data_IF_747485872269
#
_entry.id   IF_747485872269
#
_cell.length_a   1.000
_cell.length_b   1.000
_cell.length_c   1.000
_cell.angle_alpha   90.00
_cell.angle_beta   90.00
_cell.angle_gamma   90.00
#
_symmetry.space_group_name_H-M   'P 1'
#
loop_
_entity.id
_entity.type
_entity.pdbx_description
1 polymer ?
#
# COMPACT_ATOMS: atom_id res chain seq x y z
N UNK A 1 15.47 -32.46 -1.94
CA UNK A 1 15.25 -31.33 -1.86
C UNK A 1 14.41 -30.18 -0.92
N UNK A 2 13.31 -30.63 -1.32
CA UNK A 2 12.04 -29.34 -1.22
C UNK A 2 12.02 -29.32 -0.05
N UNK A 3 12.25 -30.09 0.93
CA UNK A 3 11.73 -30.23 2.64
C UNK A 3 13.51 -29.37 3.10
N UNK A 4 14.38 -29.58 2.40
CA UNK A 4 15.70 -28.46 2.56
C UNK A 4 15.31 -26.74 2.76
N UNK A 5 15.06 -27.14 1.38
CA UNK A 5 14.39 -25.43 1.14
C UNK A 5 13.18 -24.91 2.03
N UNK A 6 12.40 -25.76 2.13
CA UNK A 6 11.24 -25.43 3.18
C UNK A 6 11.80 -25.04 4.70
N UNK A 7 12.67 -25.84 5.24
CA UNK A 7 13.13 -25.53 6.74
C UNK A 7 14.47 -24.62 6.47
N UNK A 8 15.29 -24.18 5.30
CA UNK A 8 15.94 -22.96 5.24
C UNK A 8 15.08 -21.37 5.25
N UNK A 9 13.50 -21.81 4.59
CA UNK A 9 13.00 -20.15 4.35
C UNK A 9 12.21 -20.34 5.35
N UNK A 10 11.65 -21.51 6.04
CA UNK A 10 10.52 -20.58 7.47
C UNK A 10 12.10 -20.24 8.50
N UNK A 11 13.31 -20.52 8.74
CA UNK A 11 14.15 -20.65 9.39
C UNK A 11 14.09 -18.79 9.15
N UNK A 12 14.51 -18.34 8.13
CA UNK A 12 14.75 -17.08 7.87
C UNK A 12 13.34 -16.44 8.10
N UNK A 13 11.95 -16.93 7.92
CA UNK A 13 10.88 -15.76 8.16
C UNK A 13 10.63 -16.03 9.72
N UNK A 14 10.96 -17.02 9.93
CA UNK A 14 11.35 -17.00 11.57
C UNK A 14 12.42 -15.73 12.36
N UNK A 15 13.37 -15.40 11.70
CA UNK A 15 14.03 -14.00 12.55
C UNK A 15 13.34 -13.11 11.87
N UNK A 16 12.69 -12.88 11.09
CA UNK A 16 11.31 -11.67 10.80
C UNK A 16 10.42 -11.97 11.49
N UNK A 17 10.04 -12.71 12.53
CA UNK A 17 8.80 -12.58 13.59
C UNK A 17 7.69 -12.72 12.49
N UNK A 18 7.71 -13.80 11.49
CA UNK A 18 6.90 -13.94 10.45
C UNK A 18 6.66 -15.81 10.37
N UNK A 19 5.58 -16.17 10.45
CA UNK A 19 4.73 -16.97 11.16
C UNK A 19 4.24 -17.72 9.59
N UNK A 20 5.20 -18.11 8.74
CA UNK A 20 3.88 -18.59 7.17
C UNK A 20 2.87 -19.77 7.35
N UNK A 21 2.14 -19.83 6.83
CA UNK A 21 1.26 -21.08 6.34
C UNK A 21 1.51 -22.13 5.87
N UNK A 22 1.51 -23.38 6.25
CA UNK A 22 2.21 -24.30 5.44
C UNK A 22 1.59 -24.75 4.18
N UNK A 23 -0.25 -24.32 3.98
CA UNK A 23 -0.63 -24.63 3.23
C UNK A 23 0.16 -23.32 1.59
N UNK A 24 -0.31 -22.64 2.05
CA UNK A 24 0.50 -21.22 1.24
C UNK A 24 2.10 -21.80 0.97
N UNK A 25 2.90 -22.03 1.34
CA UNK A 25 4.29 -22.45 1.35
C UNK A 25 4.92 -23.33 0.53
N UNK A 26 3.78 -24.38 0.83
CA UNK A 26 3.59 -25.59 0.04
C UNK A 26 3.04 -25.32 -1.47
N UNK A 27 2.26 -24.68 -1.88
CA UNK A 27 2.01 -23.88 -2.92
C UNK A 27 3.46 -23.26 -3.68
N UNK A 28 3.80 -22.67 -2.79
CA UNK A 28 4.59 -21.03 -3.38
C UNK A 28 5.91 -22.33 -4.49
N UNK A 29 6.16 -23.51 -3.17
CA UNK A 29 7.38 -24.27 -3.14
C UNK A 29 7.13 -25.33 -4.27
N UNK A 30 6.38 -25.59 -4.58
CA UNK A 30 5.46 -26.57 -5.78
C UNK A 30 5.81 -25.88 -7.08
N UNK A 31 4.95 -24.26 -6.99
CA UNK A 31 4.87 -23.72 -8.26
C UNK A 31 6.49 -23.50 -8.43
N UNK A 32 7.55 -22.79 -7.55
CA UNK A 32 8.78 -22.46 -7.88
C UNK A 32 9.93 -23.84 -8.38
N UNK A 33 9.32 -25.29 -8.30
CA UNK A 33 9.76 -26.18 -8.31
C UNK A 33 9.39 -26.62 -9.82
N UNK A 34 8.04 -26.22 -10.49
CA UNK A 34 7.66 -26.40 -11.82
C UNK A 34 8.55 -25.07 -12.12
N UNK A 35 8.54 -23.94 -12.38
CA UNK A 35 9.22 -22.95 -12.88
C UNK A 35 10.60 -23.10 -13.18
N UNK A 36 11.37 -23.52 -11.74
CA UNK A 36 12.38 -23.10 -11.44
C UNK A 36 13.33 -24.10 -10.75
N UNK A 37 12.95 -25.68 -11.04
CA UNK A 37 13.83 -26.89 -10.46
C UNK A 37 15.39 -26.50 -10.17
N UNK A 38 15.86 -26.37 -10.48
CA UNK A 38 17.53 -26.21 -10.27
C UNK A 38 17.85 -24.65 -9.10
N UNK A 39 16.72 -24.34 -9.22
CA UNK A 39 17.08 -22.55 -8.61
C UNK A 39 18.01 -23.24 -6.92
N UNK A 40 18.83 -22.31 -6.53
CA UNK A 40 19.45 -22.48 -5.25
C UNK A 40 19.08 -22.18 -4.10
N UNK A 41 19.13 -22.90 -3.13
CA UNK A 41 18.12 -22.24 -1.70
C UNK A 41 18.60 -20.89 -1.87
N UNK A 42 19.08 -19.97 -1.96
CA UNK A 42 19.05 -18.65 -1.82
C UNK A 42 18.31 -18.02 -2.56
N UNK A 43 18.12 -18.32 -4.05
CA UNK A 43 17.28 -17.51 -5.38
C UNK A 43 16.13 -18.24 -4.43
N UNK A 44 15.42 -19.35 -4.02
CA UNK A 44 14.46 -19.79 -3.49
C UNK A 44 13.73 -19.00 -2.45
N UNK A 45 14.54 -18.49 -1.38
CA UNK A 45 14.11 -18.05 -0.41
C UNK A 45 13.93 -16.32 -0.95
N UNK A 46 14.67 -15.77 -1.51
CA UNK A 46 14.28 -14.31 -2.35
C UNK A 46 12.99 -14.54 -3.02
N UNK A 47 12.78 -15.54 -3.81
CA UNK A 47 11.35 -15.96 -4.50
C UNK A 47 10.15 -16.21 -3.75
N UNK A 48 10.00 -16.72 -2.85
CA UNK A 48 9.50 -16.79 -1.64
C UNK A 48 8.87 -15.32 -1.01
N UNK A 49 10.32 -15.00 -0.30
CA UNK A 49 10.13 -13.61 -0.18
C UNK A 49 9.71 -12.69 -0.75
N UNK A 50 9.61 -12.08 -2.01
CA UNK A 50 8.53 -11.18 -2.99
C UNK A 50 7.26 -11.73 -3.14
N UNK A 51 7.52 -13.27 -3.43
CA UNK A 51 6.01 -13.62 -3.67
C UNK A 51 4.91 -13.19 -2.08
N UNK A 52 5.29 -13.14 -1.13
CA UNK A 52 5.12 -13.14 0.16
C UNK A 52 4.81 -11.80 0.62
N UNK A 53 5.93 -10.85 -0.43
CA UNK A 53 5.43 -9.27 -0.15
C UNK A 53 4.31 -8.73 -1.05
N UNK A 54 4.02 -9.85 -1.93
CA UNK A 54 3.02 -9.41 -2.58
C UNK A 54 1.76 -9.86 -2.43
N UNK A 55 1.51 -10.91 -1.19
CA UNK A 55 0.60 -11.45 -0.86
C UNK A 55 0.10 -11.03 0.21
N UNK A 56 -1.47 -11.36 -0.04
CA UNK A 56 -2.10 -10.61 1.41
C UNK A 56 -2.08 -11.27 2.95
N UNK A 57 -1.33 -10.50 3.61
CA UNK A 57 -1.16 -11.45 5.01
C UNK A 57 -2.00 -12.14 5.54
N UNK A 58 -3.35 -12.07 5.06
CA UNK A 58 -4.43 -13.02 5.58
C UNK A 58 -4.22 -14.53 4.75
N UNK A 59 -3.85 -14.83 4.07
CA UNK A 59 -3.48 -15.87 2.94
C UNK A 59 -2.42 -16.69 3.47
N UNK A 60 -1.00 -15.84 3.63
CA UNK A 60 -0.06 -16.22 3.52
C UNK A 60 0.80 -16.68 5.07
N UNK A 61 0.23 -15.79 6.23
CA UNK A 61 0.91 -15.80 7.15
C UNK A 61 0.01 -16.28 8.39
N UNK A 62 0.08 -16.77 9.94
CA UNK A 62 -0.50 -17.33 10.79
C UNK A 62 -0.72 -15.72 11.43
N UNK A 63 -1.66 -15.45 12.42
CA UNK A 63 -2.05 -13.99 12.88
C UNK A 63 -1.03 -14.29 14.35
N UNK A 64 -0.21 -13.55 14.50
CA UNK A 64 0.79 -13.14 15.93
C UNK A 64 -0.43 -12.36 16.73
N UNK A 65 -0.99 -11.91 16.40
CA UNK A 65 -1.72 -10.69 17.23
C UNK A 65 -3.22 -10.96 17.91
N UNK A 66 -3.37 -11.26 19.14
CA UNK A 66 -4.49 -11.62 19.81
C UNK A 66 -5.08 -10.32 20.88
N UNK A 67 -5.83 -9.62 20.47
CA UNK A 67 -6.54 -8.74 21.40
C UNK A 67 -7.80 -9.68 22.02
N UNK A 68 -7.34 -8.94 23.34
CA UNK A 68 -8.47 -9.67 24.39
C UNK A 68 -9.48 -8.83 24.01
N UNK A 69 -10.84 -9.87 24.07
CA UNK A 69 -12.18 -8.78 24.21
C UNK A 69 -12.61 -7.82 25.19
N UNK A 70 -12.97 -6.78 24.92
CA UNK A 70 -13.21 -5.86 25.55
C UNK A 70 -12.07 -4.69 26.38
N UNK A 71 -11.23 -5.27 26.48
CA UNK A 71 -9.70 -4.24 26.62
C UNK A 71 -9.81 -2.72 26.17
N UNK A 72 -10.20 -2.08 27.33
CA UNK A 72 -9.58 -0.41 26.95
C UNK A 72 -8.40 0.13 26.32
N UNK A 73 -7.13 -0.98 26.90
CA UNK A 73 -5.93 -0.51 26.51
C UNK A 73 -5.43 -1.59 26.55
N UNK A 74 -4.80 -1.96 25.57
CA UNK A 74 -3.93 -2.60 25.81
C UNK A 74 -2.53 -2.72 24.85
N UNK A 75 -1.43 -3.61 25.61
CA UNK A 75 0.23 -2.94 25.26
C UNK A 75 0.21 -4.46 24.29
N UNK A 76 1.51 -3.61 23.11
CA UNK A 76 1.57 -4.86 22.41
C UNK A 76 2.91 -4.77 22.71
N UNK A 77 3.65 -6.40 23.37
CA UNK A 77 5.47 -5.99 23.80
C UNK A 77 6.04 -7.44 22.58
N UNK A 78 5.29 -7.40 21.65
CA UNK A 78 6.15 -8.21 20.74
C UNK A 78 6.12 -7.21 19.20
N UNK A 79 6.73 -7.99 18.67
CA UNK A 79 7.53 -7.82 17.47
C UNK A 79 6.96 -8.39 16.47
N UNK A 80 6.11 -7.71 15.72
CA UNK A 80 4.42 -8.29 14.68
C UNK A 80 4.83 -7.71 13.29
N UNK A 81 4.72 -8.05 12.32
CA UNK A 81 4.36 -8.12 11.14
C UNK A 81 3.11 -7.48 10.92
N UNK A 82 2.69 -6.86 10.03
CA UNK A 82 1.80 -6.19 9.47
C UNK A 82 1.14 -5.48 8.28
N UNK A 83 0.23 -5.78 7.54
CA UNK A 83 -0.27 -5.37 6.49
C UNK A 83 -1.11 -3.52 6.43
N UNK A 84 -0.48 -2.58 5.99
CA UNK A 84 -1.25 -1.67 5.89
C UNK A 84 -2.52 -1.79 4.59
N UNK A 85 -3.71 -2.07 4.97
CA UNK A 85 -4.80 -2.23 3.75
C UNK A 85 -5.11 -0.79 3.28
N UNK A 86 -5.02 0.14 4.00
CA UNK A 86 -5.36 2.04 3.44
C UNK A 86 -4.65 2.86 4.78
N UNK A 87 -4.20 4.02 4.51
CA UNK A 87 -4.22 5.07 4.88
C UNK A 87 -4.83 6.39 4.67
N UNK A 88 -5.52 7.01 6.02
CA UNK A 88 -6.01 8.26 5.84
C UNK A 88 -5.24 9.35 6.36
N UNK A 89 -5.39 10.66 6.01
CA UNK A 89 -4.70 11.64 7.24
C UNK A 89 -6.11 12.24 7.77
N UNK A 90 -5.76 12.26 8.96
CA UNK A 90 -6.85 12.67 9.57
C UNK A 90 -6.43 14.39 10.35
N UNK A 91 -5.34 14.73 9.97
CA UNK A 91 -5.04 15.76 10.62
C UNK A 91 -5.94 16.98 9.32
N UNK A 92 -5.85 16.57 8.00
CA UNK A 92 -6.36 17.38 7.58
C UNK A 92 -7.98 16.96 6.67
N UNK A 93 -9.02 18.24 6.28
CA UNK A 93 -9.97 17.58 5.80
C UNK A 93 -10.25 16.98 4.43
N UNK A 94 -11.03 15.99 4.71
CA UNK A 94 -10.90 15.30 3.58
C UNK A 94 -11.27 16.08 2.20
N UNK A 95 -11.98 16.85 2.32
CA UNK A 95 -12.64 17.98 1.38
C UNK A 95 -11.54 18.68 0.98
N UNK A 96 -10.83 19.17 1.50
CA UNK A 96 -9.28 20.19 1.30
C UNK A 96 -8.30 19.06 0.62
N UNK A 97 -8.18 17.89 1.16
CA UNK A 97 -7.44 16.81 0.51
C UNK A 97 -7.86 16.92 -0.78
N UNK A 98 -8.99 16.19 -1.17
CA UNK A 98 -9.73 16.05 -2.29
C UNK A 98 -9.94 17.21 -3.12
N UNK A 99 -10.07 18.39 -2.78
CA UNK A 99 -9.96 20.05 -3.68
C UNK A 99 -8.40 19.91 -4.05
N UNK A 100 -7.46 19.54 -3.06
CA UNK A 100 -6.04 19.64 -3.48
C UNK A 100 -5.59 18.65 -4.79
N UNK A 101 -6.15 17.31 -5.19
CA UNK A 101 -6.09 16.64 -5.90
C UNK A 101 -7.22 16.57 -7.12
N UNK A 102 -8.38 16.80 -6.53
CA UNK A 102 -9.11 16.89 -7.84
C UNK A 102 -8.99 18.23 -8.75
N UNK A 103 -8.23 19.43 -8.24
CA UNK A 103 -7.40 20.24 -8.81
C UNK A 103 -7.61 21.82 -8.50
N UNK A 104 -6.75 22.55 -8.57
CA UNK A 104 -6.43 23.94 -8.51
C UNK A 104 -7.08 24.45 -10.11
N UNK A 105 -7.98 23.83 -10.52
CA UNK A 105 -9.06 24.50 -11.91
C UNK A 105 -10.55 24.85 -11.48
N UNK A 106 -10.61 25.29 -10.35
CA UNK A 106 -11.73 25.96 -10.08
C UNK A 106 -11.27 27.14 -9.01
N UNK A 107 -10.76 27.97 -9.27
CA UNK A 107 -10.32 29.40 -9.19
C UNK A 107 -10.74 29.98 -9.88
N UNK A 108 -11.47 30.72 -9.73
CA UNK A 108 -12.42 31.86 -10.88
C UNK A 108 -11.41 32.96 -11.27
N UNK A 109 -9.62 32.51 -11.46
CA UNK A 109 -8.95 34.09 -11.37
C UNK A 109 -8.79 33.76 -12.54
N UNK A 110 -8.95 33.07 -13.86
CA UNK A 110 -9.20 32.93 -15.32
C UNK A 110 -10.34 34.14 -15.36
N UNK A 111 -11.32 34.45 -14.63
CA UNK A 111 -12.14 35.46 -14.80
C UNK A 111 -11.87 36.67 -14.29
N UNK A 112 -10.43 37.52 -14.26
CA UNK A 112 -9.88 38.28 -14.07
C UNK A 112 -10.50 39.17 -15.79
N UNK A 113 -11.79 39.69 -16.17
CA UNK A 113 -11.81 40.62 -16.84
C UNK A 113 -11.24 42.10 -16.79
N UNK A 114 -10.19 42.15 -17.19
CA UNK A 114 -9.81 43.54 -17.50
C UNK A 114 -10.78 44.25 -18.14
N UNK A 115 -11.42 45.35 -17.50
CA UNK A 115 -12.02 46.47 -17.95
C UNK A 115 -11.41 47.14 -18.63
N UNK A 116 -11.28 47.07 -20.34
CA UNK A 116 -9.87 48.02 -21.07
C UNK A 116 -11.12 49.44 -20.95
N UNK A 117 -10.88 49.81 -19.75
CA UNK A 117 -11.26 51.32 -19.76
C UNK A 117 -10.93 52.25 -20.97
N UNK A 118 -10.99 52.62 -22.26
CA UNK A 118 -10.74 53.05 -23.02
C UNK A 118 -11.34 53.28 -24.26
N UNK A 119 -12.59 52.63 -24.43
CA UNK A 119 -13.09 53.01 -25.89
C UNK A 119 -14.57 54.05 -25.33
N UNK A 120 -14.25 54.93 -25.25
CA UNK A 120 -15.12 56.64 -25.63
C UNK A 120 -15.85 56.44 -26.46
N UNK A 121 -17.37 56.08 -26.48
CA UNK A 121 -17.83 55.98 -27.93
C UNK A 121 -18.22 57.51 -28.60
N UNK A 122 -17.85 58.18 -28.39
CA UNK A 122 -17.99 59.68 -29.30
C UNK A 122 -19.40 59.24 -29.45
N UNK A 123 -20.43 59.67 -29.93
CA UNK A 123 -21.61 59.78 -30.51
C UNK A 123 -21.96 61.35 -31.22
N UNK A 124 -21.61 61.34 -32.13
CA UNK A 124 -21.77 62.49 -32.89
C UNK A 124 -22.97 62.57 -33.34
N UNK A 125 -24.12 63.16 -32.95
CA UNK A 125 -25.51 63.69 -33.72
C UNK A 125 -25.02 64.52 -35.18
N UNK A 126 -25.14 64.16 -36.16
CA UNK A 126 -25.66 65.42 -37.08
C UNK A 126 -26.59 66.58 -36.92
N UNK A 127 -26.83 67.85 -37.22
CA UNK A 127 -28.28 68.75 -36.57
C UNK A 127 -29.24 68.59 -37.44
#
# INVERSE_FOLDING_TARGET
MINVKKISVTELFSKFHVTLKEAWLNEVLEYLHVERAEADISTVIQLVYEQWLYSELSNSTRPKIRLPPFEKKTSLDSDVVVQINWFIDIHTSMYSKLYEYVGRNTDNSFFHWELNDGTEVVRDFPA
#
